data_IF_947717403084
#
_entry.id   IF_947717403084
#
_cell.length_a   1.000
_cell.length_b   1.000
_cell.length_c   1.000
_cell.angle_alpha   90.00
_cell.angle_beta   90.00
_cell.angle_gamma   90.00
#
_symmetry.space_group_name_H-M   'P 1'
#
loop_
_entity.id
_entity.type
_entity.pdbx_description
1 polymer ?
#
# COMPACT_ATOMS: atom_id res chain seq x y z
N UNK A 1 9.24 16.18 -63.88
CA UNK A 1 10.48 16.13 -63.14
C UNK A 1 10.22 16.97 -62.09
N UNK A 2 10.25 16.60 -60.48
CA UNK A 2 10.71 17.58 -59.56
C UNK A 2 10.45 16.36 -58.46
N UNK A 3 11.98 15.72 -58.01
CA UNK A 3 11.80 14.96 -56.75
C UNK A 3 12.69 15.85 -55.73
N UNK A 4 11.64 16.16 -54.52
CA UNK A 4 11.94 16.65 -53.33
C UNK A 4 12.65 15.63 -52.38
N UNK A 5 14.20 15.43 -52.40
CA UNK A 5 14.94 14.79 -51.60
C UNK A 5 14.66 15.47 -50.06
N UNK A 6 14.25 14.41 -48.65
CA UNK A 6 14.20 15.41 -47.29
C UNK A 6 15.69 14.61 -47.03
N UNK A 7 16.42 15.64 -46.50
CA UNK A 7 17.47 15.24 -45.36
C UNK A 7 17.67 15.39 -44.09
N UNK A 8 17.68 14.35 -43.87
CA UNK A 8 17.65 13.98 -42.44
C UNK A 8 19.25 14.23 -41.72
N UNK A 9 19.26 15.54 -40.79
CA UNK A 9 20.21 15.73 -39.53
C UNK A 9 19.78 15.25 -38.68
N UNK A 10 21.36 14.54 -38.06
CA UNK A 10 20.82 13.95 -36.52
C UNK A 10 21.12 14.75 -35.22
N UNK A 11 20.45 14.88 -34.67
CA UNK A 11 20.35 15.83 -33.32
C UNK A 11 21.40 15.04 -32.52
N UNK A 12 22.45 16.00 -32.18
CA UNK A 12 23.54 15.73 -31.38
C UNK A 12 23.56 16.70 -30.37
N UNK A 13 22.75 15.59 -28.63
CA UNK A 13 23.04 16.33 -27.54
C UNK A 13 24.13 16.58 -26.65
N UNK A 14 24.92 17.94 -26.02
CA UNK A 14 25.57 16.96 -25.21
C UNK A 14 26.04 16.59 -23.91
N UNK A 15 26.69 16.01 -23.88
CA UNK A 15 26.78 15.53 -22.71
C UNK A 15 27.39 16.01 -21.40
N UNK A 16 26.54 16.39 -20.76
CA UNK A 16 27.24 17.31 -19.17
C UNK A 16 27.80 16.38 -18.03
N UNK A 17 28.91 15.97 -18.25
CA UNK A 17 29.70 15.39 -17.53
C UNK A 17 30.00 15.67 -15.82
N UNK A 18 28.74 16.02 -14.58
CA UNK A 18 29.07 16.48 -13.58
C UNK A 18 29.21 15.27 -12.80
N UNK A 19 30.42 15.45 -12.46
CA UNK A 19 31.23 14.13 -11.11
C UNK A 19 30.93 14.73 -9.81
N UNK A 20 30.15 14.20 -9.29
CA UNK A 20 29.87 14.47 -7.86
C UNK A 20 30.23 13.88 -6.69
N UNK A 21 31.37 14.08 -6.08
CA UNK A 21 32.16 13.23 -4.81
C UNK A 21 31.08 12.92 -4.11
N UNK A 22 30.88 11.62 -3.48
CA UNK A 22 30.40 11.11 -2.58
C UNK A 22 30.85 11.39 -1.03
N UNK A 23 30.38 12.08 -0.60
CA UNK A 23 31.10 12.37 0.90
C UNK A 23 30.71 10.91 1.69
N UNK A 24 31.44 9.87 2.22
CA UNK A 24 31.00 9.36 3.05
C UNK A 24 30.77 10.01 4.49
N UNK A 25 29.58 10.24 4.37
CA UNK A 25 29.01 10.25 5.85
C UNK A 25 28.87 8.81 6.59
N UNK A 26 30.05 9.07 7.94
CA UNK A 26 30.79 7.61 8.32
C UNK A 26 28.81 6.97 8.86
N UNK A 27 28.57 5.98 8.68
CA UNK A 27 27.55 4.86 9.33
C UNK A 27 27.95 4.34 10.64
N UNK A 28 27.07 4.64 11.51
CA UNK A 28 27.45 4.45 12.70
C UNK A 28 26.54 3.30 12.76
N UNK A 29 26.79 1.77 13.07
CA UNK A 29 26.65 0.32 12.40
C UNK A 29 25.83 0.20 13.58
N UNK A 30 24.49 0.56 14.06
CA UNK A 30 23.64 0.47 14.89
C UNK A 30 22.23 0.18 14.14
N UNK A 31 21.97 -1.32 14.16
CA UNK A 31 20.70 -2.17 13.82
C UNK A 31 20.14 -1.66 12.42
N UNK A 32 20.35 -1.16 11.76
CA UNK A 32 19.74 -0.30 10.76
C UNK A 32 18.41 -1.25 9.88
N UNK A 33 17.81 -1.83 10.35
CA UNK A 33 16.36 -2.41 10.08
C UNK A 33 15.37 -1.40 9.91
N UNK A 34 15.33 -0.60 9.90
CA UNK A 34 14.71 0.89 9.85
C UNK A 34 13.26 0.97 10.22
N UNK A 35 13.24 -0.59 11.15
CA UNK A 35 11.70 -1.13 12.06
C UNK A 35 12.31 -0.15 13.53
N UNK A 36 11.01 0.95 13.33
CA UNK A 36 11.21 1.20 15.20
C UNK A 36 9.81 0.81 16.10
N UNK A 37 10.58 0.32 16.99
CA UNK A 37 8.90 0.03 18.39
C UNK A 37 7.81 0.45 18.23
N UNK A 38 7.08 0.17 18.70
CA UNK A 38 5.99 1.13 19.18
C UNK A 38 6.08 2.33 20.12
N UNK A 39 7.04 1.88 20.98
CA UNK A 39 7.89 2.50 22.31
C UNK A 39 8.05 4.16 21.61
N UNK A 40 8.77 3.97 20.17
CA UNK A 40 9.21 4.61 19.48
C UNK A 40 8.49 6.02 19.43
N UNK A 41 7.38 5.75 18.90
CA UNK A 41 6.17 6.15 18.49
C UNK A 41 5.37 7.01 19.47
N UNK A 42 5.43 6.04 20.76
CA UNK A 42 4.29 6.92 21.78
C UNK A 42 5.58 7.55 22.70
N UNK A 43 6.65 7.61 22.79
CA UNK A 43 7.80 7.74 23.99
C UNK A 43 8.19 9.65 23.27
N UNK A 44 7.98 10.03 22.36
CA UNK A 44 8.49 11.67 22.07
C UNK A 44 7.28 12.01 20.62
N UNK A 45 7.45 12.95 20.64
CA UNK A 45 7.03 13.63 19.11
C UNK A 45 7.60 13.49 17.97
N UNK A 46 7.21 12.57 17.15
CA UNK A 46 8.08 12.20 15.76
C UNK A 46 7.27 14.02 14.70
N UNK A 47 8.56 13.94 14.17
CA UNK A 47 8.37 15.14 13.04
C UNK A 47 8.17 14.28 12.04
N UNK A 48 6.77 14.96 11.62
CA UNK A 48 6.65 14.57 10.27
C UNK A 48 7.72 15.77 9.37
N UNK A 49 8.30 15.15 7.98
CA UNK A 49 9.15 15.99 7.57
C UNK A 49 8.38 17.30 7.07
N UNK A 50 8.19 18.03 7.05
CA UNK A 50 7.42 19.33 6.90
C UNK A 50 6.85 19.91 5.73
N UNK A 51 7.38 19.12 4.66
CA UNK A 51 7.29 19.47 3.15
C UNK A 51 7.02 17.63 3.06
N UNK A 52 6.41 16.79 3.78
CA UNK A 52 6.22 15.76 3.05
C UNK A 52 4.90 15.68 2.35
N UNK A 53 5.12 16.01 0.70
CA UNK A 53 3.78 16.02 -0.30
C UNK A 53 2.94 14.80 -0.17
N UNK A 54 1.56 14.46 0.16
CA UNK A 54 0.78 13.21 0.17
C UNK A 54 1.00 12.82 -1.09
N UNK A 55 0.99 11.38 -0.78
CA UNK A 55 1.25 10.48 -2.40
C UNK A 55 0.20 11.08 -2.75
N UNK A 56 0.89 10.72 -4.81
CA UNK A 56 -0.60 10.48 -5.74
C UNK A 56 -1.34 9.22 -5.23
N UNK A 57 -2.39 9.25 -6.50
CA UNK A 57 -3.06 8.64 -6.24
C UNK A 57 -2.38 7.42 -6.87
N UNK A 58 -1.90 6.55 -7.77
CA UNK A 58 -1.42 5.76 -8.19
C UNK A 58 -0.26 4.86 -7.31
N UNK A 59 0.64 6.12 -6.61
CA UNK A 59 1.75 5.61 -5.52
C UNK A 59 0.58 5.18 -4.10
N UNK A 60 -0.35 5.85 -4.01
CA UNK A 60 -1.13 5.45 -2.56
C UNK A 60 -2.10 3.82 -2.82
N UNK A 61 -2.55 3.42 -3.90
CA UNK A 61 -3.13 2.29 -4.71
C UNK A 61 -2.03 1.66 -4.77
N UNK A 62 -0.65 1.41 -5.01
CA UNK A 62 0.20 0.64 -5.45
C UNK A 62 0.87 0.37 -3.79
N UNK A 63 1.19 1.72 -2.60
CA UNK A 63 1.72 1.39 -1.83
C UNK A 63 0.79 0.34 -0.35
N UNK A 64 -0.49 1.10 -0.50
CA UNK A 64 -1.74 0.60 0.47
C UNK A 64 -2.77 0.02 -0.49
N UNK A 65 -3.30 -0.37 -1.59
CA UNK A 65 -4.34 -0.23 -1.84
C UNK A 65 -4.63 -2.27 -1.63
N UNK A 66 -3.34 -2.70 -0.77
CA UNK A 66 -3.78 -4.22 -0.77
C UNK A 66 -4.08 -4.08 1.13
N UNK A 67 -3.51 -3.20 1.94
CA UNK A 67 -3.57 -3.29 3.22
C UNK A 67 -5.26 -2.83 3.35
N UNK A 68 -5.04 -3.55 4.55
CA UNK A 68 -6.60 -3.65 5.78
C UNK A 68 -6.39 -1.91 5.76
N UNK A 69 -7.80 -1.57 5.70
CA UNK A 69 -7.90 -0.01 6.49
C UNK A 69 -9.23 -0.23 7.90
N UNK A 70 -9.05 0.62 8.18
CA UNK A 70 -9.83 1.22 9.53
C UNK A 70 -10.39 2.53 9.78
N UNK A 71 -11.35 2.52 10.31
CA UNK A 71 -11.82 4.46 9.64
C UNK A 71 -10.90 4.82 8.61
N UNK A 72 -10.63 4.42 6.84
CA UNK A 72 -10.06 5.34 6.01
C UNK A 72 -8.85 5.33 6.29
N UNK A 73 -7.93 4.81 7.58
CA UNK A 73 -6.73 4.85 7.63
C UNK A 73 -5.92 3.40 7.16
N UNK A 74 -4.74 3.44 6.43
CA UNK A 74 -4.20 2.05 6.72
C UNK A 74 -3.49 1.32 8.01
N UNK A 75 -3.68 0.12 8.05
CA UNK A 75 -2.95 -0.64 9.05
C UNK A 75 -2.46 -1.60 8.79
N UNK A 76 -0.81 -1.11 9.44
CA UNK A 76 0.06 -1.36 9.00
C UNK A 76 1.06 -2.14 10.37
N UNK A 77 1.67 -3.61 9.85
CA UNK A 77 1.53 -4.64 10.53
C UNK A 77 3.94 -4.33 10.50
N UNK A 78 3.74 -4.30 12.23
CA UNK A 78 5.81 -4.39 12.69
C UNK A 78 5.91 -5.51 11.91
N UNK A 79 7.12 -5.31 11.27
CA UNK A 79 7.95 -6.18 10.48
C UNK A 79 7.93 -6.40 9.32
N UNK A 80 6.99 -5.97 8.83
CA UNK A 80 6.85 -5.82 6.95
C UNK A 80 7.02 -4.62 6.68
N UNK A 81 5.87 -3.16 7.49
CA UNK A 81 6.41 -2.42 6.88
C UNK A 81 7.71 -1.48 7.69
N UNK A 82 8.14 -0.80 6.81
CA UNK A 82 9.42 0.24 6.86
C UNK A 82 8.72 1.56 7.60
N UNK A 83 9.56 2.51 8.12
CA UNK A 83 9.26 3.67 8.41
C UNK A 83 8.56 4.74 7.41
N UNK A 84 9.14 4.84 6.24
CA UNK A 84 8.62 5.03 5.02
C UNK A 84 7.48 4.83 5.00
N UNK A 85 6.97 3.65 5.32
CA UNK A 85 5.49 3.73 4.92
C UNK A 85 4.74 4.14 5.93
N UNK A 86 5.11 4.61 7.07
CA UNK A 86 3.99 4.69 8.19
C UNK A 86 3.95 6.57 7.81
N UNK A 87 5.41 6.85 7.55
CA UNK A 87 5.66 8.63 7.13
C UNK A 87 4.61 9.05 6.25
N UNK A 88 4.72 7.77 4.96
CA UNK A 88 3.77 8.07 3.56
C UNK A 88 2.61 8.00 4.36
N UNK A 89 1.74 7.16 4.96
CA UNK A 89 0.60 6.97 5.35
C UNK A 89 0.20 8.18 6.22
N UNK A 90 1.08 8.63 7.59
CA UNK A 90 0.24 10.03 7.54
C UNK A 90 0.28 11.14 7.10
N UNK A 91 1.36 11.12 5.96
CA UNK A 91 1.45 12.40 5.09
C UNK A 91 0.26 12.22 3.69
N UNK A 92 -0.38 11.20 3.66
CA UNK A 92 -1.32 10.76 2.80
C UNK A 92 -2.57 10.83 3.28
N UNK A 93 -2.95 10.14 4.52
CA UNK A 93 -4.20 10.04 4.87
C UNK A 93 -4.56 10.57 6.55
N UNK A 94 -3.70 10.98 6.76
CA UNK A 94 -3.66 12.32 8.08
C UNK A 94 -3.16 11.53 9.32
N UNK A 95 -3.64 9.90 9.15
CA UNK A 95 -4.01 8.50 10.27
C UNK A 95 -3.08 7.63 9.44
N UNK A 96 -2.46 6.48 11.01
CA UNK A 96 -1.85 5.03 10.13
C UNK A 96 -2.34 4.52 11.33
N UNK A 97 -2.62 3.05 11.57
CA UNK A 97 -2.69 2.01 13.03
C UNK A 97 -1.99 1.42 12.49
N UNK A 98 -0.79 1.15 13.83
CA UNK A 98 0.66 0.54 13.72
C UNK A 98 -0.14 -0.85 14.75
N UNK A 99 -0.08 -2.30 14.15
CA UNK A 99 -0.25 -3.00 15.13
C UNK A 99 0.86 -3.90 15.18
N UNK A 100 1.55 -4.34 16.37
CA UNK A 100 2.42 -4.77 17.02
C UNK A 100 2.18 -6.58 17.47
N UNK A 101 2.71 -7.16 16.52
CA UNK A 101 2.41 -8.59 16.83
C UNK A 101 3.25 -9.05 17.73
N UNK A 102 2.97 -9.38 18.97
CA UNK A 102 3.64 -9.60 19.98
C UNK A 102 3.78 -10.99 19.87
N UNK A 103 5.27 -11.71 19.76
CA UNK A 103 5.25 -13.61 19.70
C UNK A 103 5.10 -14.05 21.07
N UNK A 104 4.90 -14.88 21.26
CA UNK A 104 4.23 -15.79 22.18
C UNK A 104 2.79 -15.85 22.88
N UNK A 105 1.76 -14.98 22.11
CA UNK A 105 0.67 -15.13 22.53
C UNK A 105 -0.06 -14.29 23.02
N UNK A 106 0.76 -13.21 22.94
CA UNK A 106 -0.13 -12.07 23.65
C UNK A 106 -0.73 -11.25 23.14
N UNK A 107 -1.78 -10.81 23.35
CA UNK A 107 -2.36 -10.05 22.74
C UNK A 107 -2.10 -8.56 21.58
N UNK A 108 -2.15 -8.84 20.25
CA UNK A 108 -1.74 -7.46 19.48
C UNK A 108 -1.78 -6.23 20.31
N UNK A 109 -0.97 -5.32 20.34
CA UNK A 109 -1.57 -3.71 20.52
C UNK A 109 -1.77 -3.26 18.89
N UNK A 110 -2.62 -2.33 19.45
CA UNK A 110 -2.59 -1.64 18.65
C UNK A 110 -2.84 -0.05 18.43
N UNK A 111 -1.85 0.93 17.69
CA UNK A 111 -1.36 2.25 17.81
C UNK A 111 -2.10 3.17 17.00
N UNK A 112 -2.57 3.85 17.40
CA UNK A 112 -3.30 4.82 16.01
C UNK A 112 -1.82 5.76 16.44
N UNK A 113 -1.74 6.67 14.68
CA UNK A 113 -0.78 7.63 14.68
C UNK A 113 -1.28 8.60 14.01
N UNK A 114 -1.61 9.84 14.15
CA UNK A 114 -2.02 11.02 13.52
C UNK A 114 -0.99 11.75 13.58
N UNK A 115 -1.50 13.30 12.54
CA UNK A 115 -1.26 14.30 12.45
C UNK A 115 -1.99 15.10 12.86
N UNK A 116 -1.54 16.02 13.94
CA UNK A 116 -1.60 17.26 14.87
C UNK A 116 -1.76 18.56 13.54
N UNK A 117 -2.92 19.63 14.26
CA UNK A 117 -2.86 21.00 13.33
C UNK A 117 -1.71 21.27 12.74
N UNK A 118 -0.85 21.41 14.17
CA UNK A 118 0.40 21.72 14.42
C UNK A 118 1.38 20.58 13.19
N UNK A 119 1.24 19.96 12.98
CA UNK A 119 2.06 19.00 12.03
C UNK A 119 2.94 17.91 12.61
N UNK A 120 2.73 17.89 14.10
CA UNK A 120 3.05 16.78 15.06
C UNK A 120 2.52 15.47 14.90
N UNK A 121 3.56 14.68 14.92
CA UNK A 121 2.95 13.25 15.32
C UNK A 121 2.30 12.95 16.20
N UNK A 122 1.55 12.52 16.63
CA UNK A 122 0.78 12.15 17.54
C UNK A 122 0.20 10.54 17.85
N UNK A 123 0.35 10.01 19.02
CA UNK A 123 -0.45 8.55 19.27
C UNK A 123 -1.03 8.13 20.50
N UNK A 124 -2.22 7.63 19.72
CA UNK A 124 -2.76 6.99 20.81
C UNK A 124 -3.49 5.41 20.89
N UNK A 125 -3.48 4.83 22.15
CA UNK A 125 -3.14 3.32 22.08
C UNK A 125 -5.10 2.83 21.99
N UNK A 126 -5.54 2.27 21.08
CA UNK A 126 -6.43 1.63 21.02
C UNK A 126 -6.85 0.19 22.58
N UNK A 127 -7.31 0.83 23.59
CA UNK A 127 -7.31 0.20 24.80
C UNK A 127 -8.42 -0.96 25.02
N UNK A 128 -9.96 -0.39 24.14
CA UNK A 128 -10.60 -1.09 23.69
C UNK A 128 -10.70 -2.43 22.97
N UNK A 129 -9.77 -2.60 22.04
CA UNK A 129 -9.64 -3.95 21.04
C UNK A 129 -10.35 -3.65 20.09
N UNK A 130 -11.26 -2.36 19.36
CA UNK A 130 -12.10 -2.35 18.74
C UNK A 130 -11.21 -2.92 17.25
N UNK A 131 -10.30 -2.45 16.65
CA UNK A 131 -9.05 -2.77 15.86
C UNK A 131 -8.84 -3.84 15.98
N UNK A 132 -8.62 -4.57 16.75
CA UNK A 132 -8.56 -6.02 16.77
C UNK A 132 -9.69 -6.89 16.35
N UNK A 133 -10.62 -6.41 16.91
CA UNK A 133 -11.87 -7.42 16.55
C UNK A 133 -12.26 -6.76 14.55
N UNK A 134 -11.72 -5.86 14.39
CA UNK A 134 -11.65 -5.54 13.15
C UNK A 134 -11.07 -6.30 11.86
N UNK A 135 -10.01 -6.19 12.39
CA UNK A 135 -8.81 -7.00 12.26
C UNK A 135 -8.43 -8.43 11.74
N UNK A 136 -9.18 -8.98 13.10
CA UNK A 136 -9.23 -10.20 13.14
C UNK A 136 -10.14 -10.45 12.48
N UNK A 137 -11.74 -10.18 12.29
CA UNK A 137 -12.68 -10.29 11.05
C UNK A 137 -12.37 -9.96 9.74
N UNK A 138 -11.56 -9.01 9.23
CA UNK A 138 -10.64 -8.61 8.07
C UNK A 138 -9.94 -9.72 7.94
N UNK A 139 -8.97 -10.12 8.40
CA UNK A 139 -8.05 -10.81 8.81
C UNK A 139 -8.23 -12.51 8.41
N UNK A 140 -9.89 -13.23 8.79
CA UNK A 140 -10.00 -13.93 8.34
C UNK A 140 -11.04 -14.39 7.38
N UNK A 141 -11.65 -13.23 6.76
CA UNK A 141 -11.46 -12.91 5.28
C UNK A 141 -10.93 -13.15 4.32
N UNK A 142 -10.05 -12.22 4.99
CA UNK A 142 -8.18 -12.23 3.77
C UNK A 142 -7.32 -13.07 4.07
N UNK A 143 -7.11 -14.36 4.66
CA UNK A 143 -6.36 -15.02 5.07
C UNK A 143 -7.19 -16.39 3.90
N UNK A 144 -8.11 -16.07 3.55
CA UNK A 144 -9.20 -16.89 2.28
C UNK A 144 -9.14 -16.00 1.19
N UNK A 145 -8.59 -14.94 1.29
CA UNK A 145 -7.97 -14.28 0.32
C UNK A 145 -6.57 -13.67 -0.26
N UNK A 146 -5.70 -14.31 0.59
CA UNK A 146 -4.21 -13.20 -0.16
C UNK A 146 -3.33 -14.87 -0.11
N UNK A 147 -3.86 -16.23 -0.75
CA UNK A 147 -3.00 -16.84 -1.97
C UNK A 147 -3.24 -16.49 -3.09
N UNK A 148 -1.79 -16.04 -3.58
CA UNK A 148 -2.07 -15.35 -4.95
C UNK A 148 -3.05 -14.81 -5.94
N UNK A 149 -2.62 -13.54 -5.52
CA UNK A 149 -3.36 -12.50 -6.20
C UNK A 149 -3.04 -12.59 -7.60
N UNK A 150 -2.94 -13.29 -8.06
CA UNK A 150 -2.84 -13.41 -10.06
C UNK A 150 -3.84 -12.24 -10.52
N UNK A 151 -3.56 -11.64 -11.27
CA UNK A 151 -4.68 -10.50 -11.44
C UNK A 151 -4.96 -11.38 -13.36
N UNK A 152 -6.09 -11.37 -13.73
CA UNK A 152 -6.75 -12.04 -14.45
C UNK A 152 -6.88 -10.89 -15.70
N UNK A 153 -6.45 -10.98 -16.81
CA UNK A 153 -7.24 -10.20 -18.43
C UNK A 153 -8.43 -10.63 -18.39
N UNK A 154 -9.40 -10.12 -18.31
CA UNK A 154 -10.80 -10.45 -18.05
C UNK A 154 -11.03 -10.77 -19.83
N UNK A 155 -11.06 -9.76 -20.34
CA UNK A 155 -11.10 -9.88 -22.51
C UNK A 155 -10.44 -11.24 -22.43
N UNK A 156 -9.17 -11.77 -22.52
CA UNK A 156 -8.63 -12.98 -22.56
C UNK A 156 -8.77 -14.12 -21.49
N UNK A 157 -9.10 -14.21 -20.40
CA UNK A 157 -9.21 -15.17 -19.74
C UNK A 157 -10.58 -15.81 -19.79
N UNK A 158 -11.02 -16.71 -20.34
CA UNK A 158 -12.30 -17.27 -20.34
C UNK A 158 -13.58 -17.65 -18.91
N UNK A 159 -14.92 -17.39 -18.97
CA UNK A 159 -15.11 -17.58 -17.99
C UNK A 159 -15.05 -18.59 -17.01
N UNK A 160 -14.89 -20.28 -17.86
CA UNK A 160 -14.36 -21.55 -16.99
C UNK A 160 -13.78 -21.48 -16.22
N UNK A 161 -12.74 -21.05 -16.80
CA UNK A 161 -11.21 -20.73 -15.87
C UNK A 161 -11.73 -20.02 -15.12
N UNK A 162 -12.00 -18.80 -14.55
CA UNK A 162 -12.41 -17.55 -13.96
C UNK A 162 -12.78 -18.11 -12.71
N UNK A 163 -14.14 -19.36 -13.10
CA UNK A 163 -15.06 -19.60 -12.02
C UNK A 163 -13.98 -20.55 -11.49
N UNK A 164 -13.41 -21.65 -12.21
CA UNK A 164 -12.74 -22.95 -11.43
C UNK A 164 -11.99 -21.92 -10.52
N UNK A 165 -10.91 -21.11 -11.06
CA UNK A 165 -9.80 -20.74 -9.96
C UNK A 165 -10.78 -19.53 -8.70
N UNK A 166 -12.09 -18.89 -9.05
CA UNK A 166 -12.78 -18.51 -8.23
C UNK A 166 -13.31 -19.69 -7.16
N UNK A 167 -13.80 -20.91 -7.61
CA UNK A 167 -14.17 -22.19 -6.39
C UNK A 167 -12.90 -22.71 -6.24
N UNK A 168 -11.83 -22.48 -6.40
CA UNK A 168 -10.61 -22.78 -5.58
C UNK A 168 -10.11 -22.26 -4.75
N UNK A 169 -10.19 -20.91 -5.38
CA UNK A 169 -9.18 -19.79 -4.35
C UNK A 169 -10.10 -19.26 -3.72
N UNK A 170 -11.64 -19.17 -4.03
CA UNK A 170 -12.36 -18.29 -2.76
C UNK A 170 -12.96 -17.04 -3.27
N UNK A 171 -11.59 -16.32 -4.43
CA UNK A 171 -11.91 -14.75 -4.60
C UNK A 171 -10.73 -14.95 -6.38
N UNK A 172 -11.42 -13.68 -6.78
CA UNK A 172 -10.20 -13.42 -7.82
C UNK A 172 -10.45 -11.96 -7.85
N UNK A 173 -8.97 -11.53 -8.36
CA UNK A 173 -8.78 -10.03 -8.94
C UNK A 173 -8.46 -10.01 -10.35
N UNK A 174 -9.47 -9.29 -10.95
CA UNK A 174 -10.08 -8.73 -12.66
C UNK A 174 -9.21 -7.77 -13.00
N UNK A 175 -8.03 -7.55 -13.81
CA UNK A 175 -8.14 -5.67 -14.39
C UNK A 175 -9.09 -6.10 -15.66
N UNK A 176 -9.75 -5.01 -16.45
CA UNK A 176 -10.18 -4.68 -17.50
C UNK A 176 -9.51 -3.31 -17.86
N UNK A 177 -8.39 -3.98 -19.12
CA UNK A 177 -7.47 -2.83 -19.89
C UNK A 177 -8.35 -1.90 -20.53
N UNK A 178 -9.61 -2.32 -21.44
CA UNK A 178 -10.47 -1.42 -21.79
C UNK A 178 -10.96 0.17 -21.26
N UNK A 179 -11.26 -0.25 -19.99
CA UNK A 179 -12.15 0.34 -19.07
C UNK A 179 -10.71 0.90 -17.87
N UNK A 180 -9.58 0.46 -17.73
CA UNK A 180 -9.23 0.80 -16.49
C UNK A 180 -9.64 0.70 -15.13
N UNK A 181 -10.23 -0.95 -15.18
CA UNK A 181 -10.81 -0.93 -13.64
C UNK A 181 -10.29 -2.49 -13.33
N UNK A 182 -10.11 -1.97 -11.85
CA UNK A 182 -10.22 -3.60 -10.82
C UNK A 182 -10.91 -4.07 -10.51
N UNK A 183 -11.88 -5.07 -10.61
CA UNK A 183 -12.85 -5.67 -10.43
C UNK A 183 -12.20 -6.79 -9.34
N UNK A 184 -13.15 -7.00 -8.08
CA UNK A 184 -12.93 -8.05 -7.39
C UNK A 184 -14.31 -9.53 -7.34
N UNK A 185 -14.02 -10.16 -7.61
CA UNK A 185 -14.99 -11.74 -7.14
C UNK A 185 -14.95 -12.33 -6.29
N UNK A 186 -15.80 -12.71 -4.97
CA UNK A 186 -15.90 -13.29 -4.59
C UNK A 186 -16.84 -14.51 -4.15
N UNK A 187 -16.71 -16.04 -3.67
CA UNK A 187 -17.82 -16.69 -3.63
C UNK A 187 -18.45 -16.47 -2.01
N UNK A 188 -19.83 -16.44 -2.48
CA UNK A 188 -20.63 -16.39 -1.12
C UNK A 188 -20.46 -17.88 -0.60
N UNK A 189 -21.43 -18.30 0.56
CA UNK A 189 -21.83 -19.24 1.47
C UNK A 189 -22.93 -20.21 0.32
N UNK A 190 -23.39 -19.48 -0.07
CA UNK A 190 -24.65 -19.79 -0.72
C UNK A 190 -23.96 -20.31 -2.48
N UNK A 191 -22.81 -20.21 -2.60
CA UNK A 191 -22.21 -20.05 -4.36
C UNK A 191 -22.68 -18.92 -4.51
N UNK A 192 -23.24 -17.52 -4.52
CA UNK A 192 -23.24 -16.77 -5.28
C UNK A 192 -22.19 -15.67 -5.23
N UNK A 193 -21.78 -14.80 -6.69
CA UNK A 193 -20.57 -14.58 -6.82
C UNK A 193 -21.16 -12.85 -6.41
N UNK A 194 -19.82 -12.82 -5.34
CA UNK A 194 -20.09 -11.24 -4.92
C UNK A 194 -19.18 -10.36 -5.61
N UNK A 195 -19.75 -9.19 -6.04
CA UNK A 195 -19.16 -8.84 -7.30
C UNK A 195 -18.73 -7.01 -6.28
N UNK A 196 -17.10 -6.54 -6.21
CA UNK A 196 -16.74 -5.36 -6.12
C UNK A 196 -16.31 -4.70 -7.12
N UNK A 197 -16.73 -3.54 -7.39
CA UNK A 197 -16.27 -2.44 -8.16
C UNK A 197 -15.31 -1.68 -7.38
N UNK A 198 -13.72 -2.07 -7.75
CA UNK A 198 -12.43 -1.47 -7.05
C UNK A 198 -12.16 0.06 -7.77
N UNK A 199 -12.97 0.69 -8.84
CA UNK A 199 -12.29 1.44 -9.40
C UNK A 199 -12.68 2.71 -8.75
N UNK A 200 -14.06 2.60 -8.23
CA UNK A 200 -14.84 4.09 -7.60
C UNK A 200 -13.75 4.18 -6.21
N UNK A 201 -13.12 3.59 -6.40
CA UNK A 201 -11.97 4.21 -4.66
C UNK A 201 -10.58 4.59 -5.98
N UNK A 202 -10.94 4.19 -7.37
CA UNK A 202 -9.60 4.69 -7.84
C UNK A 202 -10.17 5.35 -9.14
N UNK A 203 -10.81 6.96 -8.65
CA UNK A 203 -10.57 7.57 -9.63
C UNK A 203 -9.67 8.30 -9.81
N UNK A 204 -8.55 8.16 -11.47
CA UNK A 204 -7.41 8.45 -12.41
C UNK A 204 -7.73 10.32 -11.97
#
# INVERSE_FOLDING_TARGET
MDGAALSTRPIAFPALLCHATPMESASSSGDSSGIKSLEYYISGPFRLAPNSQPLTRDALDKDFGTHIHYDGAPVLFRGTDRDAGVMNALSSYGKVWLVDRTSGGVQPTYLQLYKSEEGEGRALIDSKGKVHLHVENVGKHEAQYVSTSQEFNLEETGLATLRTRLQDEGYLKGYVPSHNKLLGFALAKDGTVLFKDFSKRVRV
#
